data_IF_387999526477
#
_entry.id   IF_387999526477
#
_cell.length_a   1.000
_cell.length_b   1.000
_cell.length_c   1.000
_cell.angle_alpha   90.00
_cell.angle_beta   90.00
_cell.angle_gamma   90.00
#
_symmetry.space_group_name_H-M   'P 1'
#
loop_
_entity.id
_entity.type
_entity.pdbx_description
1 polymer ?
#
# COMPACT_ATOMS: atom_id res chain seq x y z
N UNK A 1 8.89 8.06 17.78
CA UNK A 1 10.10 7.92 16.69
C UNK A 1 9.94 9.28 16.02
N UNK A 2 11.54 9.28 16.30
CA UNK A 2 12.01 11.07 15.04
C UNK A 2 11.11 11.26 14.10
N UNK A 3 10.74 12.80 14.77
CA UNK A 3 10.24 13.35 13.21
C UNK A 3 10.89 14.48 12.33
N UNK A 4 10.86 14.40 11.23
CA UNK A 4 11.62 14.85 9.74
C UNK A 4 10.31 15.92 9.27
N UNK A 5 10.90 17.34 9.21
CA UNK A 5 9.76 18.09 8.84
C UNK A 5 10.00 18.00 6.55
N UNK A 6 9.09 17.86 6.03
CA UNK A 6 8.45 17.82 4.75
C UNK A 6 8.40 19.44 4.18
N UNK A 7 9.15 19.71 3.28
CA UNK A 7 8.53 21.24 2.75
C UNK A 7 8.30 20.60 0.86
N UNK A 8 8.04 21.30 0.68
CA UNK A 8 7.24 21.12 -1.05
C UNK A 8 6.03 22.28 -1.53
N UNK A 9 6.10 22.15 -2.35
CA UNK A 9 5.12 23.06 -2.72
C UNK A 9 3.93 22.64 -3.63
N UNK A 10 2.77 22.86 -2.94
CA UNK A 10 1.36 22.30 -3.45
C UNK A 10 0.61 23.13 -4.11
N UNK A 11 -0.12 22.80 -5.21
CA UNK A 11 -1.26 23.24 -5.49
C UNK A 11 -1.94 24.60 -4.96
N UNK A 12 -2.49 25.71 -4.81
CA UNK A 12 -3.14 26.24 -4.13
C UNK A 12 -4.42 25.79 -4.07
N UNK A 13 -5.50 25.29 -4.77
CA UNK A 13 -6.75 24.61 -4.49
C UNK A 13 -6.71 23.27 -3.72
N UNK A 14 -5.28 22.44 -4.30
CA UNK A 14 -5.45 20.85 -3.52
C UNK A 14 -5.29 21.67 -1.99
N UNK A 15 -4.47 22.62 -1.08
CA UNK A 15 -4.19 22.93 -0.36
C UNK A 15 -5.26 23.33 0.78
N UNK A 16 -6.43 24.14 -0.37
CA UNK A 16 -7.56 24.51 0.01
C UNK A 16 -8.74 23.56 0.39
N UNK A 17 -8.60 22.45 -0.24
CA UNK A 17 -9.34 21.70 -0.21
C UNK A 17 -9.48 20.34 0.90
N UNK A 18 -7.50 19.85 1.08
CA UNK A 18 -7.27 19.73 2.18
C UNK A 18 -7.76 20.50 3.50
N UNK A 19 -7.61 21.77 3.64
CA UNK A 19 -7.81 22.50 4.83
C UNK A 19 -9.27 22.02 5.40
N UNK A 20 -10.26 22.34 4.52
CA UNK A 20 -11.72 22.20 4.47
C UNK A 20 -12.00 21.15 5.32
N UNK A 21 -11.52 19.97 4.22
CA UNK A 21 -11.82 18.80 4.98
C UNK A 21 -11.25 17.87 6.43
N UNK A 22 -10.03 19.01 6.61
CA UNK A 22 -9.47 18.59 7.91
C UNK A 22 -10.25 19.39 9.29
N UNK A 23 -10.69 20.37 8.73
CA UNK A 23 -11.50 21.38 9.53
C UNK A 23 -12.85 20.48 9.68
N UNK A 24 -13.70 20.63 8.78
CA UNK A 24 -14.57 19.70 9.05
C UNK A 24 -14.59 18.48 9.89
N UNK A 25 -13.44 17.38 9.54
CA UNK A 25 -13.10 16.40 10.35
C UNK A 25 -12.80 16.72 11.93
N UNK A 26 -12.41 17.78 12.31
CA UNK A 26 -11.26 17.91 13.37
C UNK A 26 -10.01 17.35 13.10
N UNK A 27 -9.14 17.07 12.05
CA UNK A 27 -7.75 16.42 11.28
C UNK A 27 -7.30 17.14 11.63
N UNK A 28 -5.43 16.81 12.46
CA UNK A 28 -4.38 17.69 11.78
C UNK A 28 -3.68 17.26 10.64
N UNK A 29 -3.77 18.45 9.62
CA UNK A 29 -3.28 18.51 8.40
C UNK A 29 -2.08 17.88 8.66
N UNK A 30 -1.06 17.86 9.08
CA UNK A 30 0.53 17.08 9.18
C UNK A 30 -0.12 15.36 9.35
N UNK A 31 -0.92 15.33 9.97
CA UNK A 31 -1.34 13.54 10.15
C UNK A 31 -2.39 13.24 9.02
N UNK A 32 -3.31 13.97 8.22
CA UNK A 32 -3.76 13.42 6.98
C UNK A 32 -2.43 13.43 6.19
N UNK A 33 -1.50 14.57 5.96
CA UNK A 33 -0.62 14.29 4.72
C UNK A 33 0.56 13.08 4.77
N UNK A 34 0.48 12.60 6.14
CA UNK A 34 1.33 11.60 6.52
C UNK A 34 0.81 10.37 6.49
N UNK A 35 -0.61 10.45 6.75
CA UNK A 35 -1.79 9.10 6.72
C UNK A 35 -1.73 8.80 5.09
N UNK A 36 -2.15 9.86 4.24
CA UNK A 36 -2.05 9.74 2.81
C UNK A 36 -0.66 9.42 1.95
N UNK A 37 0.54 10.02 2.24
CA UNK A 37 1.70 9.24 2.20
C UNK A 37 1.56 7.90 2.42
N UNK A 38 1.52 7.28 3.47
CA UNK A 38 1.43 6.12 3.54
C UNK A 38 0.76 5.23 2.84
N UNK A 39 -0.65 5.29 3.28
CA UNK A 39 -1.24 4.93 1.67
C UNK A 39 -0.43 4.43 0.60
N UNK A 40 -0.32 6.14 -0.19
CA UNK A 40 0.27 6.11 -1.68
C UNK A 40 1.16 5.01 -1.38
N UNK A 41 1.97 5.16 -0.35
CA UNK A 41 3.88 3.96 -0.29
C UNK A 41 2.96 3.16 -0.51
N UNK A 42 2.36 2.58 0.33
CA UNK A 42 1.64 0.77 0.17
C UNK A 42 0.85 0.59 -0.78
N UNK A 43 0.19 1.28 -1.67
CA UNK A 43 -0.24 1.04 -2.36
C UNK A 43 0.73 0.82 -3.86
N UNK A 44 2.07 1.63 -4.12
CA UNK A 44 2.71 1.38 -4.94
C UNK A 44 3.59 0.10 -4.57
N UNK A 45 3.87 -0.25 -3.38
CA UNK A 45 4.73 -1.88 -2.86
C UNK A 45 3.63 -2.58 -3.18
N UNK A 46 2.35 -2.86 -2.95
CA UNK A 46 1.31 -3.90 -3.62
C UNK A 46 1.23 -4.21 -4.94
N UNK A 47 1.74 -3.09 -6.01
CA UNK A 47 1.36 -3.15 -7.28
C UNK A 47 3.19 -3.47 -7.57
N UNK A 48 4.44 -3.44 -7.02
CA UNK A 48 5.69 -4.00 -7.35
C UNK A 48 5.59 -5.70 -6.90
N UNK A 49 5.22 -6.11 -5.28
CA UNK A 49 5.01 -7.21 -5.01
C UNK A 49 4.15 -7.91 -6.29
N UNK A 50 3.03 -7.79 -6.73
CA UNK A 50 2.03 -8.68 -8.04
C UNK A 50 2.99 -9.03 -9.22
N UNK A 51 4.17 -7.93 -9.55
CA UNK A 51 4.98 -7.89 -10.55
C UNK A 51 5.72 -9.53 -10.40
N UNK A 52 6.37 -9.41 -8.76
CA UNK A 52 7.45 -10.38 -8.52
C UNK A 52 6.21 -11.93 -8.43
N UNK A 53 5.05 -11.67 -8.08
CA UNK A 53 4.26 -12.86 -7.37
C UNK A 53 3.76 -13.66 -9.08
N UNK A 54 3.85 -12.37 -9.90
CA UNK A 54 3.79 -13.16 -11.29
C UNK A 54 4.49 -13.84 -11.87
N UNK A 55 5.87 -13.63 -11.67
CA UNK A 55 7.05 -13.97 -12.54
C UNK A 55 7.72 -15.56 -11.16
N UNK A 56 6.67 -15.98 -10.42
CA UNK A 56 7.32 -16.81 -9.82
C UNK A 56 6.80 -18.28 -10.42
N UNK A 57 8.27 -18.98 -10.50
CA UNK A 57 7.82 -20.03 -11.24
C UNK A 57 6.77 -21.15 -10.20
N UNK A 58 5.75 -21.36 -11.50
CA UNK A 58 4.83 -22.47 -11.32
C UNK A 58 5.27 -23.58 -11.16
N UNK A 59 4.63 -24.87 -9.86
CA UNK A 59 4.90 -26.13 -9.92
C UNK A 59 3.99 -26.83 -10.36
N UNK A 60 3.88 -27.78 -10.87
CA UNK A 60 2.98 -28.87 -11.00
C UNK A 60 2.00 -29.60 -9.70
N UNK A 61 0.76 -29.14 -10.03
CA UNK A 61 -0.56 -29.55 -8.82
C UNK A 61 -0.23 -30.99 -8.20
N UNK A 62 0.15 -32.14 -9.35
CA UNK A 62 1.26 -33.22 -9.05
C UNK A 62 2.27 -33.35 -8.15
N UNK A 63 3.35 -32.54 -8.00
CA UNK A 63 4.11 -32.33 -7.33
C UNK A 63 3.57 -31.47 -5.50
N UNK A 64 2.78 -30.50 -5.55
CA UNK A 64 2.38 -29.94 -4.43
C UNK A 64 1.47 -31.14 -3.78
N UNK A 65 0.30 -32.10 -4.37
CA UNK A 65 -0.08 -33.14 -3.78
C UNK A 65 0.80 -34.17 -3.06
N UNK A 66 2.05 -34.59 -3.88
CA UNK A 66 2.93 -35.50 -3.33
C UNK A 66 3.85 -34.94 -1.87
N UNK A 67 3.84 -33.53 -1.95
CA UNK A 67 4.03 -32.99 -0.87
C UNK A 67 3.16 -33.19 0.59
N UNK A 68 1.99 -32.91 -0.11
CA UNK A 68 0.84 -33.15 0.86
C UNK A 68 0.40 -34.31 1.27
N UNK A 69 0.90 -35.37 1.28
CA UNK A 69 0.48 -36.33 0.91
C UNK A 69 -1.20 -36.92 0.37
N UNK A 70 -1.45 -36.36 -0.34
CA UNK A 70 -2.49 -36.59 -0.91
C UNK A 70 -2.76 -36.77 -2.29
N UNK A 71 -1.61 -37.29 -2.99
CA UNK A 71 -1.53 -38.49 -3.69
C UNK A 71 -2.76 -39.89 -3.92
N UNK A 72 -3.60 -39.45 -4.97
CA UNK A 72 -4.59 -40.96 -4.81
C UNK A 72 -6.08 -40.27 -3.99
N UNK A 73 -5.98 -39.16 -3.40
CA UNK A 73 -7.22 -39.01 -2.41
C UNK A 73 -8.37 -38.01 -3.64
N UNK A 74 -7.80 -37.79 -4.60
CA UNK A 74 -8.71 -37.22 -5.92
C UNK A 74 -9.58 -37.95 -7.20
#
# INVERSE_FOLDING_TARGET
MPQIQLATRIDENVKKAVEKICEARGLKMNRFIEEALLDKLEELEDVEDLKVLLCEPTRPLSEILKDLKLDGKL
#
